data_IF_144841775664
#
_entry.id   IF_144841775664
#
_cell.length_a   1.000
_cell.length_b   1.000
_cell.length_c   1.000
_cell.angle_alpha   90.00
_cell.angle_beta   90.00
_cell.angle_gamma   90.00
#
_symmetry.space_group_name_H-M   'P 1'
#
loop_
_entity.id
_entity.type
_entity.pdbx_description
1 polymer ?
#
# COMPACT_ATOMS: atom_id res chain seq x y z
N UNK A 1 -31.91 1.72 -35.89
CA UNK A 1 -30.56 2.88 -35.14
C UNK A 1 -31.03 2.85 -33.73
N UNK A 2 -30.53 1.84 -33.09
CA UNK A 2 -30.42 2.48 -31.66
C UNK A 2 -28.99 2.62 -30.95
N UNK A 3 -28.63 3.61 -30.76
CA UNK A 3 -27.68 4.62 -29.99
C UNK A 3 -27.72 3.69 -28.62
N UNK A 4 -26.24 2.69 -28.32
CA UNK A 4 -26.59 2.16 -26.87
C UNK A 4 -25.23 3.64 -26.51
N UNK A 5 -26.05 4.36 -25.94
CA UNK A 5 -24.72 5.24 -24.70
C UNK A 5 -23.77 4.45 -24.38
N UNK A 6 -22.39 4.50 -24.59
CA UNK A 6 -21.49 3.99 -23.44
C UNK A 6 -21.13 5.00 -22.48
N UNK A 7 -21.42 4.39 -21.40
CA UNK A 7 -21.29 4.87 -20.68
C UNK A 7 -19.62 4.88 -20.45
N UNK A 8 -18.71 5.87 -20.41
CA UNK A 8 -17.21 6.03 -19.84
C UNK A 8 -17.16 6.00 -18.23
N UNK A 9 -16.99 4.95 -17.40
CA UNK A 9 -16.62 5.76 -16.47
C UNK A 9 -15.37 5.67 -16.18
N UNK A 10 -15.40 6.85 -16.01
CA UNK A 10 -13.81 7.34 -15.82
C UNK A 10 -13.57 7.20 -14.30
N UNK A 11 -12.78 6.22 -14.34
CA UNK A 11 -11.60 5.89 -13.17
C UNK A 11 -11.43 6.92 -13.13
N UNK A 12 -11.51 8.23 -11.84
CA UNK A 12 -10.76 8.61 -11.62
C UNK A 12 -9.57 8.41 -10.46
N UNK A 13 -8.37 8.24 -10.62
CA UNK A 13 -7.21 8.11 -9.74
C UNK A 13 -6.98 8.97 -9.14
N UNK A 14 -7.82 9.20 -8.01
CA UNK A 14 -7.81 10.77 -7.12
C UNK A 14 -6.23 11.00 -6.09
N UNK A 15 -5.30 11.23 -6.28
CA UNK A 15 -4.40 12.13 -5.53
C UNK A 15 -5.36 12.92 -4.47
N UNK A 16 -4.98 12.37 -2.94
CA UNK A 16 -5.32 13.42 -2.35
C UNK A 16 -3.80 13.68 -1.45
N UNK A 17 -3.87 15.19 -1.41
CA UNK A 17 -2.91 15.77 -0.41
C UNK A 17 -2.86 15.72 0.86
N UNK A 18 -2.97 14.90 1.79
CA UNK A 18 -3.21 15.19 3.21
C UNK A 18 -2.33 16.33 4.14
N UNK A 19 -2.31 16.76 4.25
CA UNK A 19 -1.35 17.80 5.64
C UNK A 19 -2.31 17.46 7.15
N UNK A 20 -0.81 16.82 7.75
CA UNK A 20 -1.10 16.40 8.79
C UNK A 20 -0.33 17.22 9.74
N UNK A 21 -1.26 17.30 11.54
CA UNK A 21 -0.50 18.28 12.23
C UNK A 21 -0.90 17.23 13.43
N UNK A 22 0.23 17.09 14.27
CA UNK A 22 0.60 16.73 15.26
C UNK A 22 -0.13 17.52 16.12
N UNK A 23 -1.18 17.36 17.19
CA UNK A 23 -1.36 17.79 17.86
C UNK A 23 -0.37 17.95 19.24
N UNK A 24 -0.27 18.92 20.51
CA UNK A 24 0.90 19.14 21.62
C UNK A 24 0.35 18.80 22.58
N UNK A 25 -0.09 17.70 23.51
CA UNK A 25 -0.92 17.49 24.54
C UNK A 25 -0.12 18.32 25.71
N UNK A 26 -1.23 19.77 25.51
CA UNK A 26 -0.59 20.61 27.06
C UNK A 26 -0.76 19.69 28.56
N UNK A 27 0.58 19.52 29.14
CA UNK A 27 0.50 19.41 30.05
C UNK A 27 0.76 20.58 30.62
N UNK A 28 0.30 20.68 32.05
CA UNK A 28 0.13 21.45 32.63
C UNK A 28 1.65 22.24 33.18
N UNK A 29 2.14 22.77 32.92
CA UNK A 29 3.88 23.11 33.38
C UNK A 29 3.44 24.47 34.18
N UNK A 30 3.75 24.17 35.97
CA UNK A 30 4.26 25.35 36.66
C UNK A 30 5.50 26.03 36.58
N UNK A 31 4.77 27.36 35.23
CA UNK A 31 5.85 28.48 36.05
C UNK A 31 7.06 28.61 35.75
N UNK A 32 8.06 28.98 35.01
CA UNK A 32 9.40 29.48 34.70
C UNK A 32 10.00 28.40 33.64
N UNK A 33 10.25 28.06 32.70
CA UNK A 33 11.11 27.84 31.82
C UNK A 33 11.30 28.46 30.53
N UNK A 34 11.71 28.94 29.77
CA UNK A 34 11.83 29.57 28.47
C UNK A 34 11.22 28.35 27.91
N UNK A 35 10.49 28.71 27.18
CA UNK A 35 9.51 27.92 25.79
C UNK A 35 10.35 27.80 25.26
N UNK A 36 11.37 26.85 24.53
CA UNK A 36 11.08 26.13 23.16
C UNK A 36 10.19 26.04 22.83
N UNK A 37 9.73 26.74 21.85
CA UNK A 37 8.41 26.74 21.37
C UNK A 37 8.65 25.56 20.21
N UNK A 38 8.59 24.24 20.34
CA UNK A 38 8.26 22.80 19.83
C UNK A 38 7.22 22.87 18.85
N UNK A 39 7.59 24.11 17.77
CA UNK A 39 6.50 24.34 16.69
C UNK A 39 6.41 22.74 15.83
N UNK A 40 5.20 22.67 16.41
CA UNK A 40 4.53 20.87 15.36
C UNK A 40 5.08 21.51 13.88
N UNK A 41 6.32 21.44 13.19
CA UNK A 41 6.54 21.39 11.83
C UNK A 41 5.10 20.37 11.02
N UNK A 42 4.32 21.14 10.17
CA UNK A 42 3.78 20.38 9.55
C UNK A 42 4.56 20.16 8.30
N UNK A 43 4.00 19.10 8.11
CA UNK A 43 4.34 17.75 6.92
C UNK A 43 2.80 17.78 5.56
N UNK A 44 3.20 17.72 4.52
CA UNK A 44 2.33 17.15 3.58
C UNK A 44 2.81 15.34 2.80
N UNK A 45 1.77 14.38 2.39
CA UNK A 45 1.94 13.62 1.64
C UNK A 45 0.92 13.11 0.66
N UNK A 46 1.31 12.53 -0.11
CA UNK A 46 0.62 12.21 -1.35
C UNK A 46 -0.05 10.73 -1.04
N UNK A 47 -1.26 10.63 -1.42
CA UNK A 47 -2.08 9.21 -0.54
C UNK A 47 -2.70 9.17 -2.46
N UNK A 48 -2.30 7.70 -3.06
CA UNK A 48 -2.37 7.18 -4.19
C UNK A 48 -3.15 5.61 -4.07
N UNK A 49 -3.85 5.38 -5.28
CA UNK A 49 -4.23 3.73 -5.42
C UNK A 49 -5.11 3.81 -6.35
N UNK A 50 -5.61 2.72 -6.46
CA UNK A 50 -6.76 2.50 -7.34
C UNK A 50 -6.04 2.79 -9.00
N UNK A 51 -5.40 2.55 -9.41
CA UNK A 51 -4.59 3.08 -10.93
C UNK A 51 -3.53 2.61 -11.01
N UNK A 52 -2.50 3.07 -12.66
CA UNK A 52 -3.82 3.30 -13.50
C UNK A 52 -4.05 1.67 -14.24
N UNK A 53 -5.94 1.96 -14.15
CA UNK A 53 -6.77 0.68 -14.46
C UNK A 53 -6.79 0.94 -16.36
N UNK A 54 -5.77 0.10 -16.57
CA UNK A 54 -5.95 0.15 -18.16
C UNK A 54 -5.02 1.15 -18.95
N UNK A 55 -4.63 1.00 -20.12
CA UNK A 55 -3.87 1.76 -20.69
C UNK A 55 -3.99 3.19 -21.22
N UNK A 56 -5.40 3.11 -21.53
CA UNK A 56 -5.99 4.61 -21.53
C UNK A 56 -5.76 6.11 -20.75
N UNK A 57 -6.03 5.17 -19.24
CA UNK A 57 -5.38 6.24 -18.45
C UNK A 57 -3.77 6.52 -18.16
N UNK A 58 -3.14 5.71 -18.58
CA UNK A 58 -1.55 5.94 -18.28
C UNK A 58 -1.16 7.18 -17.92
N UNK A 59 -1.29 7.79 -19.40
CA UNK A 59 -1.13 9.21 -19.26
C UNK A 59 -1.86 10.52 -18.68
N UNK A 60 -2.88 9.84 -17.89
CA UNK A 60 -3.02 10.82 -16.69
C UNK A 60 -2.44 10.37 -15.65
N UNK A 61 -2.31 8.95 -15.31
CA UNK A 61 -1.49 8.84 -14.33
C UNK A 61 -0.27 9.33 -13.90
N UNK A 62 0.92 9.22 -15.53
CA UNK A 62 1.99 10.05 -15.59
C UNK A 62 1.80 11.39 -15.27
N UNK A 63 0.91 12.45 -16.18
CA UNK A 63 0.18 13.51 -15.48
C UNK A 63 0.46 13.92 -14.29
N UNK A 64 -0.05 12.90 -13.31
CA UNK A 64 -0.31 13.31 -11.85
C UNK A 64 1.04 12.82 -10.81
N UNK A 65 2.00 11.70 -11.34
CA UNK A 65 2.98 11.73 -10.80
C UNK A 65 4.10 12.88 -11.26
N UNK A 66 4.17 13.21 -12.31
CA UNK A 66 4.38 14.61 -12.79
C UNK A 66 4.33 16.06 -11.86
N UNK A 67 3.09 16.10 -11.45
CA UNK A 67 2.14 17.08 -10.70
C UNK A 67 3.09 16.64 -9.50
N UNK A 68 2.53 15.48 -8.53
CA UNK A 68 3.67 15.52 -7.65
C UNK A 68 4.86 15.77 -7.22
N UNK A 69 6.02 15.12 -8.73
CA UNK A 69 6.70 15.60 -8.38
C UNK A 69 7.40 17.22 -8.54
N UNK A 70 6.75 17.65 -8.95
CA UNK A 70 6.58 19.46 -9.23
C UNK A 70 6.17 19.72 -7.30
N UNK A 71 5.56 19.32 -6.78
CA UNK A 71 4.98 19.89 -5.61
C UNK A 71 6.04 19.61 -4.07
N UNK A 72 7.01 21.08 -3.91
CA UNK A 72 8.06 20.45 -3.12
C UNK A 72 7.40 20.35 -1.49
N UNK A 73 6.14 20.55 -1.27
CA UNK A 73 6.10 20.67 0.17
C UNK A 73 5.08 19.06 0.46
N UNK A 74 5.20 17.57 -0.30
CA UNK A 74 4.97 16.41 -0.64
C UNK A 74 6.64 15.83 -0.27
N UNK A 75 6.72 15.43 1.38
CA UNK A 75 7.65 14.47 1.08
C UNK A 75 7.88 13.21 0.95
N UNK A 76 6.53 12.72 0.71
CA UNK A 76 6.59 11.12 0.73
C UNK A 76 5.71 10.84 -0.44
N UNK A 77 5.04 9.55 -1.04
CA UNK A 77 3.87 8.96 -1.70
C UNK A 77 3.42 7.66 -0.94
N UNK A 78 2.11 7.43 -0.57
CA UNK A 78 1.50 6.45 -0.25
C UNK A 78 0.87 5.72 -1.37
N UNK A 79 1.07 4.74 -1.76
CA UNK A 79 0.05 3.73 -2.94
C UNK A 79 -0.28 2.66 -1.96
N UNK A 80 -1.54 2.52 -2.05
CA UNK A 80 -2.52 1.93 -1.49
C UNK A 80 -2.54 0.22 -2.16
N UNK A 81 -2.04 0.01 -3.02
CA UNK A 81 -1.87 -0.92 -3.68
C UNK A 81 -3.09 -1.04 -4.67
N UNK A 82 -3.48 -1.97 -5.83
CA UNK A 82 -4.27 -1.77 -6.80
C UNK A 82 -3.51 -0.96 -7.93
N UNK A 83 -2.39 -1.21 -8.60
CA UNK A 83 -1.74 -1.20 -9.82
C UNK A 83 -1.83 -1.06 -11.06
N UNK A 84 -3.64 -2.59 -10.97
CA UNK A 84 -4.08 -2.54 -12.45
C UNK A 84 -5.54 -2.84 -11.92
N UNK A 85 -6.47 -3.11 -12.92
CA UNK A 85 -7.84 -3.18 -12.47
C UNK A 85 -7.61 -4.86 -12.42
N UNK A 86 -8.79 -5.34 -11.28
CA UNK A 86 -9.60 -6.29 -11.45
C UNK A 86 -9.16 -7.18 -12.74
N UNK A 87 -9.99 -6.98 -13.84
CA UNK A 87 -9.69 -7.36 -15.13
C UNK A 87 -8.96 -7.13 -16.02
N UNK A 88 -7.48 -7.08 -15.32
CA UNK A 88 -6.53 -6.80 -16.30
C UNK A 88 -5.47 -7.80 -16.08
N UNK A 89 -4.92 -8.48 -16.93
CA UNK A 89 -4.21 -9.28 -17.24
C UNK A 89 -3.01 -9.22 -15.93
N UNK A 90 -2.26 -9.99 -15.34
CA UNK A 90 -1.29 -10.49 -14.21
C UNK A 90 -0.11 -10.51 -14.31
N UNK A 91 0.54 -10.30 -16.16
CA UNK A 91 1.62 -10.41 -16.56
C UNK A 91 2.69 -9.94 -15.99
N UNK A 92 4.11 -10.22 -15.65
CA UNK A 92 5.03 -10.24 -15.45
C UNK A 92 5.53 -8.75 -15.94
N UNK A 93 5.47 -8.40 -17.20
CA UNK A 93 5.35 -7.11 -18.28
C UNK A 93 4.51 -6.08 -17.82
N UNK A 94 3.25 -6.23 -17.39
CA UNK A 94 2.24 -5.25 -16.77
C UNK A 94 2.58 -4.87 -15.60
N UNK A 95 3.34 -6.04 -14.60
CA UNK A 95 3.36 -5.67 -13.30
C UNK A 95 4.64 -4.74 -13.12
N UNK A 96 5.75 -5.26 -13.65
CA UNK A 96 6.70 -4.63 -14.27
C UNK A 96 6.54 -2.94 -14.60
N UNK A 97 5.62 -2.90 -15.72
CA UNK A 97 5.42 -1.68 -15.66
C UNK A 97 4.88 -0.94 -15.00
N UNK A 98 3.84 -1.13 -14.19
CA UNK A 98 3.81 -0.39 -13.08
C UNK A 98 4.39 0.30 -11.87
N UNK A 99 5.53 -1.08 -11.72
CA UNK A 99 6.28 -0.92 -11.01
C UNK A 99 7.59 0.62 -11.17
N UNK A 100 7.68 0.33 -12.86
CA UNK A 100 8.72 1.54 -13.21
C UNK A 100 8.25 2.70 -13.30
N UNK A 101 6.58 2.45 -13.99
CA UNK A 101 6.09 4.17 -13.87
C UNK A 101 5.97 4.83 -12.30
N UNK A 102 5.47 3.84 -11.52
CA UNK A 102 5.65 4.44 -10.20
C UNK A 102 7.25 4.73 -9.30
N UNK A 103 8.18 3.90 -10.07
CA UNK A 103 9.61 4.64 -9.82
C UNK A 103 10.32 5.94 -10.71
N UNK A 104 9.00 6.64 -11.27
CA UNK A 104 9.19 8.18 -11.74
C UNK A 104 9.18 8.90 -10.60
N UNK A 105 8.19 8.49 -10.09
CA UNK A 105 8.72 9.51 -8.45
C UNK A 105 10.03 10.09 -8.12
N UNK A 106 10.03 11.15 -7.43
CA UNK A 106 11.59 11.64 -7.27
C UNK A 106 11.71 11.98 -5.91
N UNK A 107 10.81 11.46 -5.25
CA UNK A 107 9.91 11.38 -3.39
C UNK A 107 9.99 9.85 -3.00
N UNK A 108 10.26 9.46 -1.85
CA UNK A 108 9.89 8.29 -1.31
C UNK A 108 8.24 7.23 -1.55
N UNK A 109 8.58 6.40 -1.78
CA UNK A 109 7.36 5.70 -1.99
C UNK A 109 7.24 4.62 -1.45
N UNK A 110 6.00 4.51 -0.68
CA UNK A 110 5.65 3.53 0.20
C UNK A 110 4.52 2.48 -0.34
N UNK A 111 4.63 1.58 -0.65
CA UNK A 111 3.42 0.70 -1.61
C UNK A 111 3.08 -0.35 -0.66
N UNK A 112 1.92 -0.51 -0.39
CA UNK A 112 1.24 -2.03 -0.02
C UNK A 112 0.55 -2.84 -1.10
N UNK A 113 0.48 -3.99 -1.30
CA UNK A 113 0.03 -4.56 -2.24
C UNK A 113 -1.57 -4.71 -2.02
N UNK A 114 -2.57 -4.49 -3.25
CA UNK A 114 -4.02 -4.54 -3.08
C UNK A 114 -4.37 -5.77 -3.82
N UNK A 115 -5.97 -6.38 -4.03
CA UNK A 115 -6.04 -7.71 -4.33
C UNK A 115 -6.08 -7.33 -5.93
N UNK A 116 -5.82 -7.00 -6.81
CA UNK A 116 -5.93 -7.10 -8.19
C UNK A 116 -4.67 -7.32 -8.82
N UNK A 117 -3.33 -7.37 -7.78
CA UNK A 117 -2.01 -7.76 -8.76
C UNK A 117 -1.96 -9.03 -8.12
N UNK A 118 -2.61 -9.85 -7.24
CA UNK A 118 -2.41 -11.52 -6.88
C UNK A 118 -3.61 -11.89 -6.70
N UNK A 119 -4.58 -11.71 -6.03
CA UNK A 119 -5.44 -12.37 -5.32
C UNK A 119 -6.84 -12.52 -6.66
N UNK A 120 -6.56 -11.57 -7.19
CA UNK A 120 -7.49 -11.77 -8.56
C UNK A 120 -7.24 -12.09 -9.57
N UNK A 121 -5.89 -12.53 -9.68
CA UNK A 121 -5.21 -13.27 -10.92
C UNK A 121 -5.35 -14.31 -11.37
N UNK A 122 -6.05 -15.29 -10.61
CA UNK A 122 -6.64 -16.41 -10.49
C UNK A 122 -8.29 -16.44 -11.83
N UNK A 123 -8.68 -14.78 -12.28
CA UNK A 123 -9.67 -14.95 -13.10
C UNK A 123 -9.11 -15.25 -14.55
N UNK A 124 -9.89 -15.65 -14.99
CA UNK A 124 -9.18 -16.24 -16.87
C UNK A 124 -9.00 -15.49 -17.60
N UNK A 125 -9.73 -14.25 -17.46
CA UNK A 125 -9.57 -13.15 -18.13
C UNK A 125 -8.27 -11.89 -17.50
N UNK A 126 -7.95 -12.42 -16.58
CA UNK A 126 -6.72 -11.62 -15.79
C UNK A 126 -5.04 -12.76 -16.29
N UNK A 127 -5.23 -13.87 -17.00
CA UNK A 127 -4.46 -14.64 -17.33
C UNK A 127 -4.45 -16.06 -16.62
N UNK A 128 -5.30 -16.34 -15.26
CA UNK A 128 -5.45 -17.62 -14.98
C UNK A 128 -4.21 -17.84 -13.83
N UNK A 129 -3.25 -17.12 -13.45
CA UNK A 129 -2.10 -17.07 -12.69
C UNK A 129 -2.43 -17.91 -11.25
N UNK A 130 -1.55 -18.57 -11.03
CA UNK A 130 -1.28 -18.91 -9.55
C UNK A 130 -1.30 -17.46 -8.50
N UNK A 131 -2.66 -17.37 -7.45
CA UNK A 131 -2.00 -16.12 -6.52
C UNK A 131 -0.90 -15.98 -5.77
N UNK A 132 -0.31 -17.47 -5.28
CA UNK A 132 0.74 -17.54 -4.20
C UNK A 132 1.97 -16.43 -4.81
N UNK A 133 1.73 -17.32 -6.15
CA UNK A 133 3.13 -17.07 -6.77
C UNK A 133 2.89 -15.40 -7.17
N UNK A 134 2.03 -14.95 -7.82
CA UNK A 134 1.70 -13.87 -7.84
C UNK A 134 1.96 -12.69 -6.89
N UNK A 135 1.78 -13.02 -5.84
CA UNK A 135 2.39 -12.19 -4.14
C UNK A 135 3.57 -12.43 -4.05
N UNK A 136 4.22 -13.42 -4.67
CA UNK A 136 5.29 -13.62 -4.61
C UNK A 136 6.08 -12.79 -5.41
N UNK A 137 5.99 -12.43 -6.27
CA UNK A 137 6.27 -12.11 -7.21
C UNK A 137 6.62 -10.28 -6.98
N UNK A 138 4.78 -9.73 -6.75
CA UNK A 138 5.01 -8.24 -6.29
C UNK A 138 6.15 -7.80 -5.12
N UNK A 139 6.39 -9.19 -4.10
CA UNK A 139 6.81 -9.01 -2.72
C UNK A 139 8.50 -8.49 -3.37
N UNK A 140 8.84 -9.63 -4.56
CA UNK A 140 10.32 -9.46 -4.92
C UNK A 140 10.37 -8.38 -6.00
N UNK A 141 9.53 -8.07 -6.59
CA UNK A 141 9.81 -6.46 -7.46
C UNK A 141 9.43 -5.41 -6.41
N UNK A 142 8.41 -5.51 -5.55
CA UNK A 142 8.35 -3.99 -5.28
C UNK A 142 8.55 -3.41 -3.82
N UNK A 143 9.55 -4.90 -3.25
CA UNK A 143 10.34 -4.42 -1.99
C UNK A 143 11.63 -5.26 -1.88
N UNK A 144 12.55 -4.92 -2.95
CA UNK A 144 13.82 -5.34 -3.42
C UNK A 144 14.88 -4.92 -2.12
N UNK A 145 14.49 -4.45 -1.54
CA UNK A 145 15.08 -4.15 -0.06
C UNK A 145 13.73 -3.50 1.09
N UNK A 146 13.44 -4.69 2.25
CA UNK A 146 12.31 -4.13 2.75
C UNK A 146 12.29 -3.16 4.34
N UNK A 147 14.00 -3.11 4.35
CA UNK A 147 13.76 -1.55 5.10
C UNK A 147 13.93 -0.32 4.27
N UNK A 148 13.74 -0.17 3.53
CA UNK A 148 13.59 0.79 2.72
C UNK A 148 12.33 1.08 2.00
N UNK A 149 12.09 2.45 1.42
CA UNK A 149 10.95 2.62 0.36
C UNK A 149 11.49 2.20 -0.75
N UNK A 150 10.90 2.51 -1.88
CA UNK A 150 11.00 2.97 -3.34
C UNK A 150 10.78 4.36 -3.62
N UNK A 151 10.71 4.68 -4.62
CA UNK A 151 11.21 5.86 -5.77
C UNK A 151 12.49 6.45 -5.63
N UNK A 152 12.64 7.85 -6.15
CA UNK A 152 13.65 8.60 -5.49
C UNK A 152 13.84 8.98 -4.05
N UNK A 153 15.18 9.36 -3.69
CA UNK A 153 15.62 9.41 -2.74
C UNK A 153 14.75 8.72 -1.30
N UNK A 154 14.73 7.24 -1.10
CA UNK A 154 14.63 6.42 -0.71
C UNK A 154 14.59 6.61 1.16
N UNK A 155 13.44 6.13 1.45
CA UNK A 155 13.83 6.81 3.46
C UNK A 155 13.49 5.18 3.89
N UNK A 156 14.19 4.99 5.14
CA UNK A 156 14.34 3.58 6.54
C UNK A 156 12.89 3.62 6.57
N UNK A 157 12.70 2.98 6.57
CA UNK A 157 10.90 2.17 7.25
C UNK A 157 11.11 1.00 8.08
N UNK A 158 10.86 0.51 9.20
CA UNK A 158 10.68 -0.21 10.32
C UNK A 158 10.00 -1.63 9.39
N UNK A 159 10.20 -3.06 9.21
CA UNK A 159 9.68 -3.75 8.48
C UNK A 159 9.35 -4.78 9.40
N UNK A 160 8.28 -5.76 9.23
CA UNK A 160 7.69 -6.58 10.19
C UNK A 160 8.98 -7.67 9.47
N UNK A 161 9.47 -7.53 8.50
CA UNK A 161 10.37 -8.93 7.74
C UNK A 161 11.56 -9.05 8.89
N UNK A 162 11.71 -8.23 9.92
CA UNK A 162 13.19 -8.33 10.89
C UNK A 162 12.41 -8.71 12.23
N UNK A 163 11.04 -8.91 12.14
CA UNK A 163 10.71 -9.96 14.03
C UNK A 163 10.64 -11.13 13.16
N UNK A 164 11.14 -11.94 14.37
CA UNK A 164 11.44 -13.72 14.28
C UNK A 164 10.13 -14.04 14.09
N UNK A 165 10.38 -15.00 13.19
CA UNK A 165 8.80 -15.72 12.87
C UNK A 165 8.20 -14.97 11.07
N UNK A 166 8.41 -14.20 11.04
CA UNK A 166 7.65 -13.03 10.10
C UNK A 166 8.55 -12.79 8.90
N UNK A 167 9.27 -13.28 8.87
CA UNK A 167 10.42 -12.53 7.86
C UNK A 167 9.75 -12.39 5.94
N UNK A 168 8.73 -13.37 6.38
CA UNK A 168 7.84 -13.30 4.63
C UNK A 168 6.86 -12.28 4.48
N UNK A 169 6.56 -11.35 5.67
CA UNK A 169 5.72 -10.34 5.53
C UNK A 169 6.41 -9.03 4.99
N UNK A 170 7.57 -8.48 3.74
CA UNK A 170 8.11 -7.64 3.86
C UNK A 170 6.89 -6.59 3.76
N UNK A 171 6.14 -6.66 3.06
CA UNK A 171 5.22 -6.05 2.98
C UNK A 171 4.81 -4.84 3.95
N UNK A 172 4.47 -4.92 5.08
CA UNK A 172 4.21 -4.53 6.21
C UNK A 172 5.42 -4.07 6.93
N UNK A 173 5.08 -2.86 6.32
CA UNK A 173 6.27 -1.51 6.96
C UNK A 173 5.69 -0.33 7.96
N UNK A 174 6.28 0.40 9.07
CA UNK A 174 6.09 1.04 9.87
C UNK A 174 6.97 2.67 9.55
N UNK A 175 7.03 3.68 10.02
CA UNK A 175 7.65 4.81 9.98
C UNK A 175 7.53 6.27 10.91
N UNK A 176 7.62 7.04 11.44
CA UNK A 176 7.49 8.04 12.01
C UNK A 176 7.92 9.36 11.51
N UNK A 177 6.86 10.11 10.99
CA UNK A 177 7.24 11.78 10.67
C UNK A 177 6.40 12.53 11.42
N UNK A 178 7.19 13.93 11.65
CA UNK A 178 6.43 14.49 12.90
C UNK A 178 5.88 14.24 13.89
N UNK A 179 6.39 12.97 14.75
CA UNK A 179 5.32 12.49 16.11
C UNK A 179 4.12 11.75 15.18
N UNK A 180 3.94 11.54 13.83
CA UNK A 180 2.70 10.35 13.66
C UNK A 180 3.30 8.97 13.43
N UNK A 181 3.13 8.31 13.94
CA UNK A 181 3.34 7.35 13.26
C UNK A 181 2.67 6.51 12.12
N UNK A 182 2.99 5.98 11.23
CA UNK A 182 2.05 5.66 9.62
C UNK A 182 2.48 3.65 9.66
N UNK A 183 1.65 3.17 9.70
CA UNK A 183 1.86 1.39 9.62
C UNK A 183 1.23 1.28 8.22
N UNK A 184 1.65 0.25 7.79
CA UNK A 184 1.09 -0.45 6.62
C UNK A 184 0.76 -1.83 7.40
N UNK A 185 -0.91 -1.99 6.74
CA UNK A 185 -1.02 -3.34 7.01
C UNK A 185 -1.37 -3.98 5.55
N UNK A 186 -1.45 -5.19 5.40
CA UNK A 186 -1.47 -5.93 3.80
C UNK A 186 -3.48 -6.30 4.35
N UNK A 187 -3.94 -5.92 3.91
CA UNK A 187 -5.67 -6.29 4.09
C UNK A 187 -6.11 -5.95 2.76
N UNK A 188 -6.81 -7.17 1.70
CA UNK A 188 -7.08 -6.52 0.45
C UNK A 188 -8.38 -7.14 -0.01
N UNK A 189 -8.68 -6.48 -0.66
CA UNK A 189 -9.98 -7.45 -1.44
C UNK A 189 -10.41 -8.87 -1.37
N UNK A 190 -11.72 -9.03 -2.21
CA UNK A 190 -11.56 -10.37 -2.35
C UNK A 190 -11.73 -11.13 -1.28
N UNK A 191 -12.36 -10.61 0.15
CA UNK A 191 -12.79 -10.89 1.37
C UNK A 191 -10.95 -11.40 2.02
N UNK A 192 -10.46 -10.34 1.76
CA UNK A 192 -8.87 -10.72 2.21
C UNK A 192 -8.23 -12.28 1.88
N UNK A 193 -8.59 -12.46 0.73
CA UNK A 193 -8.06 -13.84 0.37
C UNK A 193 -9.14 -14.90 0.56
N UNK A 194 -10.08 -14.78 0.97
CA UNK A 194 -10.98 -15.71 1.24
C UNK A 194 -12.48 -16.20 0.57
N UNK A 195 -12.05 -15.53 -0.77
CA UNK A 195 -13.00 -15.67 -1.78
C UNK A 195 -12.58 -17.10 -2.51
N UNK A 196 -12.62 -17.74 -3.39
CA UNK A 196 -12.02 -18.95 -3.85
C UNK A 196 -11.81 -18.57 -5.48
N UNK A 197 -10.73 -19.16 -5.76
CA UNK A 197 -9.54 -19.41 -6.79
C UNK A 197 -10.42 -20.23 -8.22
N UNK A 198 -12.06 -19.84 -8.28
CA UNK A 198 -12.26 -20.04 -9.01
C UNK A 198 -12.45 -19.02 -10.71
N UNK A 199 -12.04 -19.76 -11.95
CA UNK A 199 -11.90 -21.35 -12.37
C UNK A 199 -10.77 -21.66 -12.37
N UNK A 200 -9.66 -21.23 -11.61
CA UNK A 200 -8.29 -21.57 -11.67
C UNK A 200 -8.35 -23.04 -10.74
N UNK A 201 -8.99 -22.55 -9.91
CA UNK A 201 -9.08 -24.75 -9.04
C UNK A 201 -10.72 -24.22 -9.08
N UNK A 202 -11.44 -25.26 -9.86
CA UNK A 202 -13.03 -25.43 -9.82
C UNK A 202 -13.37 -26.14 -8.61
N UNK A 203 -12.30 -26.61 -7.41
CA UNK A 203 -12.60 -27.83 -6.63
C UNK A 203 -12.67 -26.41 -5.21
N UNK A 204 -12.00 -25.57 -5.17
CA UNK A 204 -11.84 -24.43 -4.56
C UNK A 204 -13.34 -23.44 -4.10
N UNK A 205 -13.79 -23.31 -3.56
CA UNK A 205 -15.20 -23.26 -2.76
C UNK A 205 -15.45 -22.56 -1.18
N UNK A 206 -16.27 -22.01 -1.20
CA UNK A 206 -16.01 -21.54 0.15
C UNK A 206 -16.52 -22.84 1.33
N UNK A 207 -16.95 -23.53 1.06
CA UNK A 207 -17.02 -25.22 1.67
C UNK A 207 -15.98 -26.08 2.19
N UNK A 208 -15.22 -25.38 0.86
CA UNK A 208 -14.13 -26.84 0.49
C UNK A 208 -13.16 -26.05 -0.37
N UNK A 209 -12.31 -24.66 0.71
CA UNK A 209 -11.09 -23.95 0.64
C UNK A 209 -9.95 -24.36 0.74
N UNK A 210 -9.31 -24.42 -0.47
CA UNK A 210 -8.05 -24.96 -0.62
C UNK A 210 -6.75 -24.37 0.47
N UNK A 211 -5.88 -25.48 0.92
CA UNK A 211 -5.55 -25.47 1.88
C UNK A 211 -4.53 -24.19 2.26
N UNK A 212 -3.84 -24.34 1.10
CA UNK A 212 -2.93 -22.97 0.27
C UNK A 212 -3.72 -21.48 0.32
N UNK A 213 -4.72 -21.58 0.05
CA UNK A 213 -5.29 -20.14 -0.01
C UNK A 213 -5.74 -19.93 1.97
N UNK A 214 -6.27 -20.65 2.01
CA UNK A 214 -6.52 -20.53 3.81
C UNK A 214 -5.14 -20.63 4.75
N UNK A 215 -3.95 -20.92 4.71
CA UNK A 215 -3.03 -21.26 4.84
C UNK A 215 -2.31 -19.41 4.81
N UNK A 216 -2.13 -19.00 3.41
CA UNK A 216 -1.72 -17.68 3.35
C UNK A 216 -2.32 -16.55 4.29
N UNK A 217 -4.05 -16.93 3.86
CA UNK A 217 -4.94 -15.87 4.64
C UNK A 217 -4.67 -15.73 6.19
N UNK A 218 -4.51 -17.20 7.05
CA UNK A 218 -4.46 -17.30 8.41
C UNK A 218 -2.62 -16.50 9.17
N UNK A 219 -1.69 -17.02 7.97
CA UNK A 219 -0.60 -16.30 8.69
C UNK A 219 -0.64 -15.00 8.10
N UNK A 220 -1.24 -14.25 7.06
CA UNK A 220 -0.67 -13.17 6.80
C UNK A 220 -1.84 -11.83 7.83
N UNK A 221 -3.20 -12.26 8.19
CA UNK A 221 -4.21 -12.24 9.13
C UNK A 221 -3.39 -11.73 11.03
N UNK A 222 -3.01 -12.97 11.15
CA UNK A 222 -1.74 -13.65 12.86
C UNK A 222 -0.78 -12.14 12.26
N UNK A 223 0.06 -12.27 11.31
CA UNK A 223 0.83 -11.68 10.65
C UNK A 223 0.57 -9.67 11.36
N UNK A 224 -0.60 -9.24 10.61
CA UNK A 224 -1.46 -8.34 10.57
C UNK A 224 -2.05 -7.74 12.16
N UNK A 225 -2.08 -8.46 12.91
CA UNK A 225 -2.67 -8.17 13.82
C UNK A 225 -1.09 -8.13 15.55
N UNK A 226 -0.04 -8.95 15.16
CA UNK A 226 1.07 -8.99 15.82
C UNK A 226 1.57 -7.45 15.49
N UNK A 227 1.64 -6.99 14.26
CA UNK A 227 2.05 -5.85 13.73
C UNK A 227 1.49 -4.73 14.31
N UNK A 228 0.29 -4.52 14.02
CA UNK A 228 -0.59 -3.75 14.53
C UNK A 228 -0.32 -3.38 16.11
N UNK A 229 -0.37 -4.76 16.95
CA UNK A 229 0.27 -4.46 18.59
C UNK A 229 1.30 -3.75 19.11
N UNK A 230 2.80 -4.51 17.37
CA UNK A 230 3.87 -3.66 17.95
C UNK A 230 4.13 -2.65 17.32
N UNK A 231 2.90 -1.96 16.44
CA UNK A 231 3.10 -0.58 15.75
C UNK A 231 2.37 0.60 17.02
N UNK A 232 1.12 0.06 17.97
CA UNK A 232 0.61 0.86 19.02
C UNK A 232 1.82 0.94 19.91
N UNK A 233 2.35 -0.32 20.13
CA UNK A 233 3.27 0.14 21.63
C UNK A 233 4.96 0.77 20.86
N UNK A 234 4.89 0.86 19.77
CA UNK A 234 6.14 1.47 19.28
C UNK A 234 5.50 2.90 19.34
N UNK A 235 4.38 3.43 18.94
CA UNK A 235 3.67 4.87 18.71
C UNK A 235 3.99 5.44 20.15
N UNK A 236 3.57 4.70 20.73
CA UNK A 236 3.57 5.02 22.76
C UNK A 236 4.84 4.98 23.51
N UNK A 237 5.85 4.28 23.06
CA UNK A 237 6.97 4.11 23.44
C UNK A 237 8.01 5.54 22.69
N UNK A 238 7.35 5.89 21.52
CA UNK A 238 7.96 7.48 21.17
C UNK A 238 7.50 8.21 21.19
N UNK A 239 6.27 8.24 22.13
CA UNK A 239 5.41 9.59 22.09
C UNK A 239 4.75 10.21 20.90
N UNK A 240 4.28 9.02 20.06
CA UNK A 240 4.04 9.59 19.08
C UNK A 240 2.54 10.02 19.10
N UNK A 241 2.33 11.72 18.91
CA UNK A 241 1.14 12.22 18.65
C UNK A 241 -0.29 11.32 17.74
N UNK A 242 -0.04 10.48 16.90
CA UNK A 242 -1.56 9.46 16.43
C UNK A 242 -0.52 8.70 15.40
N UNK A 243 -1.48 7.51 14.92
CA UNK A 243 -1.08 6.26 14.38
C UNK A 243 -1.76 6.14 13.15
N UNK A 244 -1.43 6.48 12.20
CA UNK A 244 -2.50 6.18 11.10
C UNK A 244 -2.11 5.23 9.85
#
# INVERSE_FOLDING_TARGET
MILKKLALAVAVSSAVIVSAHAADRDRHDDGRGNAHEYGASSFAFALIGDGPYGDAVEPAFDNMLTNINRDRTVEFVIHIGDVKSGGTECSDERLIRRFNQLQQLRIPLIYTPGDNEWTDCHRANNGGYYPLERLQFIRDLFFPNPNFSTGGHPMRVMTQANMAGYEQFVENTMFMRNRVMFVQTHVVGSANNLRPWSPYDPTDTAATPRADRLAEYTARNEANLVWLESAFATASSRGAAGLV
#
